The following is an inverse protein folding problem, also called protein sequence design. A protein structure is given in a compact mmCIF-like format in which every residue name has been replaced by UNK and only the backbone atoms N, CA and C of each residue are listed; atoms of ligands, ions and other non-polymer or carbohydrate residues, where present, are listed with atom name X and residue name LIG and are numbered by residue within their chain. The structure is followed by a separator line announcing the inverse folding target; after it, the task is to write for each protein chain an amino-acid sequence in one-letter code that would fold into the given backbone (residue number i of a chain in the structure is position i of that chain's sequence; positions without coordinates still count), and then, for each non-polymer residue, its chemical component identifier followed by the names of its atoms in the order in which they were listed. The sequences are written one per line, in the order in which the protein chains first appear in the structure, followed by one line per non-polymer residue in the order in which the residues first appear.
data_IF_408480676859
#
_entry.id   IF_408480676859
#
_cell.length_a   1.000
_cell.length_b   1.000
_cell.length_c   1.000
_cell.angle_alpha   90.00
_cell.angle_beta   90.00
_cell.angle_gamma   90.00
#
_symmetry.space_group_name_H-M   'P 1'
#
loop_
_entity.id
_entity.type
_entity.pdbx_description
1 polymer ?
#
# COMPACT_ATOMS: atom_id res chain seq x y z
N UNK A 1 -5.31 -10.26 -13.87
CA UNK A 1 -5.87 -9.61 -14.61
C UNK A 1 -7.81 -9.55 -14.68
N UNK A 2 -7.98 -10.25 -13.75
CA UNK A 2 -9.17 -10.15 -13.18
C UNK A 2 -9.51 -8.63 -12.29
N UNK A 3 -8.60 -7.91 -11.46
CA UNK A 3 -8.73 -7.08 -10.51
C UNK A 3 -8.95 -5.76 -11.39
N UNK A 4 -8.25 -5.72 -11.99
CA UNK A 4 -8.21 -4.14 -12.98
C UNK A 4 -9.33 -4.64 -13.41
N UNK A 5 -10.12 -5.20 -13.97
CA UNK A 5 -11.68 -5.01 -14.54
C UNK A 5 -12.69 -5.26 -13.48
N UNK A 6 -12.71 -5.51 -12.41
CA UNK A 6 -13.25 -5.61 -11.27
C UNK A 6 -12.98 -3.24 -10.63
N UNK A 7 -12.00 -3.40 -10.45
CA UNK A 7 -11.76 -1.83 -10.17
C UNK A 7 -12.26 -0.87 -11.12
N UNK A 8 -12.15 -1.36 -12.40
CA UNK A 8 -12.84 -0.31 -13.45
C UNK A 8 -14.59 -0.03 -12.87
N UNK A 9 -15.36 -1.37 -13.38
CA UNK A 9 -16.54 -1.55 -12.81
C UNK A 9 -17.06 -0.72 -11.68
N UNK A 10 -16.11 -1.16 -10.21
CA UNK A 10 -16.60 -0.23 -9.64
C UNK A 10 -16.37 1.19 -9.05
N UNK A 11 -14.87 1.56 -9.89
CA UNK A 11 -15.40 2.80 -10.30
C UNK A 11 -15.97 3.82 -11.22
N UNK A 12 -16.77 3.45 -12.21
CA UNK A 12 -17.54 3.61 -13.05
C UNK A 12 -18.83 3.91 -12.73
N UNK A 13 -19.04 2.66 -11.97
CA UNK A 13 -20.06 2.84 -11.24
C UNK A 13 -20.53 3.85 -9.94
N UNK A 14 -19.26 3.96 -9.17
CA UNK A 14 -19.54 5.12 -7.96
C UNK A 14 -19.57 6.50 -8.95
N UNK A 15 -18.95 6.67 -10.21
CA UNK A 15 -18.70 7.71 -10.98
C UNK A 15 -20.61 8.01 -11.27
N UNK A 16 -20.91 6.93 -12.09
CA UNK A 16 -22.10 7.05 -12.31
C UNK A 16 -23.60 7.39 -11.09
N UNK A 17 -23.44 6.65 -9.91
CA UNK A 17 -24.49 6.77 -8.96
C UNK A 17 -24.22 8.36 -8.29
N UNK A 18 -22.93 8.73 -7.94
CA UNK A 18 -22.56 10.15 -7.33
C UNK A 18 -22.98 11.51 -8.43
N UNK A 19 -22.56 11.16 -9.76
CA UNK A 19 -23.30 11.95 -10.49
C UNK A 19 -25.00 11.94 -10.47
N UNK A 20 -25.79 10.62 -10.94
CA UNK A 20 -26.99 10.91 -10.15
C UNK A 20 -27.76 10.96 -8.57
N UNK A 21 -26.85 10.89 -7.68
CA UNK A 21 -26.79 11.23 -6.44
C UNK A 21 -26.71 12.94 -6.83
N UNK A 22 -26.37 13.50 -7.09
CA UNK A 22 -25.57 15.06 -7.52
C UNK A 22 -27.22 15.45 -8.05
N UNK A 23 -27.28 15.01 -9.43
CA UNK A 23 -28.36 15.68 -9.55
C UNK A 23 -29.32 15.70 -9.17
N UNK A 24 -30.20 14.29 -8.54
CA UNK A 24 -30.96 14.17 -7.39
C UNK A 24 -30.99 15.17 -6.22
N UNK A 25 -30.65 15.49 -5.90
CA UNK A 25 -30.07 16.50 -4.82
C UNK A 25 -29.94 17.87 -5.43
N UNK A 26 -29.70 17.90 -6.63
CA UNK A 26 -29.76 19.38 -7.40
C UNK A 26 -31.20 19.66 -7.22
N UNK A 27 -32.38 18.61 -7.88
CA UNK A 27 -33.76 18.81 -7.91
C UNK A 27 -34.27 19.19 -6.39
N UNK A 28 -33.98 18.20 -5.49
CA UNK A 28 -33.88 18.86 -4.11
C UNK A 28 -33.62 20.01 -3.56
N UNK A 29 -32.73 20.19 -4.11
CA UNK A 29 -32.41 21.78 -3.44
C UNK A 29 -33.06 22.62 -4.24
N UNK A 30 -33.29 22.60 -5.39
CA UNK A 30 -34.26 23.74 -6.10
C UNK A 30 -35.50 23.94 -5.36
N UNK A 31 -36.07 22.69 -5.28
CA UNK A 31 -37.66 22.64 -4.26
C UNK A 31 -37.20 23.68 -3.14
N UNK A 32 -36.29 23.11 -2.12
CA UNK A 32 -36.42 23.68 -0.68
C UNK A 32 -35.96 25.20 -1.14
N UNK A 33 -35.08 25.66 -1.93
CA UNK A 33 -35.22 27.23 -2.42
C UNK A 33 -35.73 27.88 -3.31
N UNK A 34 -37.15 27.18 -3.58
CA UNK A 34 -37.73 27.71 -4.96
C UNK A 34 -37.80 29.70 -4.26
N UNK A 35 -38.68 29.53 -3.06
CA UNK A 35 -38.85 31.16 -2.59
C UNK A 35 -37.27 31.78 -2.98
N UNK A 36 -36.74 31.23 -2.63
CA UNK A 36 -35.04 32.49 -2.66
C UNK A 36 -34.01 32.23 -3.65
N UNK A 37 -34.34 31.27 -4.53
CA UNK A 37 -33.54 31.24 -5.74
C UNK A 37 -34.19 32.19 -7.07
N UNK A 38 -33.78 32.75 -7.74
CA UNK A 38 -34.82 33.75 -8.35
C UNK A 38 -34.79 33.07 -9.97
N UNK A 39 -34.88 31.77 -9.89
CA UNK A 39 -35.08 30.60 -10.66
C UNK A 39 -36.32 30.35 -11.17
N UNK A 40 -37.54 30.57 -12.00
CA UNK A 40 -38.75 30.47 -12.49
C UNK A 40 -38.67 29.11 -12.36
N UNK A 41 -38.01 28.19 -13.03
CA UNK A 41 -38.02 27.02 -13.68
C UNK A 41 -36.70 25.80 -13.58
N UNK A 42 -37.04 24.94 -13.42
CA UNK A 42 -35.68 23.73 -12.99
C UNK A 42 -35.14 23.88 -13.85
N UNK A 43 -35.23 23.56 -15.35
CA UNK A 43 -34.63 23.47 -16.38
C UNK A 43 -33.71 24.43 -16.48
N UNK A 44 -33.56 25.71 -16.23
CA UNK A 44 -32.99 26.83 -15.85
C UNK A 44 -31.83 26.77 -14.96
N UNK A 45 -32.54 26.15 -13.61
CA UNK A 45 -31.28 26.32 -12.70
C UNK A 45 -30.16 25.10 -12.80
N UNK A 46 -31.21 24.09 -13.51
CA UNK A 46 -29.47 23.04 -13.80
C UNK A 46 -28.61 23.31 -15.31
N UNK A 47 -29.10 24.14 -15.86
CA UNK A 47 -28.49 24.54 -17.10
C UNK A 47 -26.76 25.82 -16.45
N UNK A 48 -27.33 26.30 -15.53
CA UNK A 48 -26.37 27.14 -15.40
C UNK A 48 -24.58 26.43 -15.38
N UNK A 49 -23.71 27.44 -15.60
CA UNK A 49 -22.33 27.01 -16.30
C UNK A 49 -21.90 26.43 -15.04
N UNK A 50 -21.77 26.85 -13.36
CA UNK A 50 -21.83 26.43 -12.28
C UNK A 50 -22.29 24.70 -12.34
N UNK A 51 -23.47 24.72 -12.10
CA UNK A 51 -23.97 23.27 -11.82
C UNK A 51 -23.73 22.52 -13.05
N UNK A 52 -23.61 22.62 -14.39
CA UNK A 52 -23.14 21.57 -15.09
C UNK A 52 -21.12 21.31 -14.68
N UNK A 53 -20.30 22.47 -14.00
CA UNK A 53 -19.15 22.35 -13.68
C UNK A 53 -19.04 21.39 -12.53
N UNK A 54 -19.93 21.99 -11.92
CA UNK A 54 -19.94 20.79 -10.31
C UNK A 54 -20.67 19.34 -10.81
N UNK A 55 -21.40 18.85 -11.75
CA UNK A 55 -22.15 17.80 -12.32
C UNK A 55 -20.89 17.02 -12.72
N UNK A 56 -19.54 17.59 -13.22
CA UNK A 56 -18.54 16.57 -13.16
C UNK A 56 -17.43 16.62 -12.29
N UNK A 57 -17.32 17.42 -11.32
CA UNK A 57 -16.17 18.25 -10.33
C UNK A 57 -16.66 16.72 -9.10
N UNK A 58 -17.85 16.91 -8.93
CA UNK A 58 -18.56 16.32 -7.86
C UNK A 58 -18.36 15.09 -7.36
N UNK A 59 -18.96 14.36 -8.66
CA UNK A 59 -18.57 12.69 -8.91
C UNK A 59 -16.95 12.25 -9.21
N UNK A 60 -16.08 13.60 -10.16
CA UNK A 60 -14.65 13.19 -9.38
C UNK A 60 -14.45 13.09 -7.86
N UNK A 61 -14.63 14.04 -6.97
CA UNK A 61 -14.57 14.23 -5.75
C UNK A 61 -14.53 12.77 -4.48
N UNK A 62 -15.75 12.57 -5.16
CA UNK A 62 -16.14 11.15 -4.59
C UNK A 62 -15.54 9.72 -4.99
N UNK A 63 -14.70 9.97 -5.96
CA UNK A 63 -14.46 8.41 -6.14
C UNK A 63 -13.05 8.68 -6.08
N UNK A 64 -12.29 10.17 -5.94
CA UNK A 64 -11.02 10.47 -5.18
C UNK A 64 -11.44 10.50 -3.60
N UNK A 65 -12.07 10.51 -3.36
CA UNK A 65 -12.46 9.90 -1.53
C UNK A 65 -12.62 8.73 -1.47
N UNK A 66 -13.00 8.25 -2.45
CA UNK A 66 -13.29 6.31 -2.47
C UNK A 66 -12.06 5.97 -2.68
N UNK A 67 -10.89 6.46 -3.49
CA UNK A 67 -9.77 5.97 -3.72
C UNK A 67 -9.00 6.75 -2.52
N UNK A 68 -9.02 7.27 -2.00
CA UNK A 68 -8.34 7.38 -0.52
C UNK A 68 -8.57 7.03 0.55
N UNK A 69 -9.76 6.41 0.58
CA UNK A 69 -10.16 5.13 1.67
C UNK A 69 -9.68 3.69 1.53
N UNK A 70 -8.86 3.82 0.45
CA UNK A 70 -8.82 2.19 -0.21
C UNK A 70 -9.75 1.43 -0.37
N UNK A 71 -10.91 1.79 -1.16
CA UNK A 71 -12.20 1.43 -1.22
C UNK A 71 -11.50 0.33 -2.58
N UNK A 72 -11.11 0.66 -3.51
CA UNK A 72 -10.98 -0.04 -4.82
C UNK A 72 -9.44 -1.47 -4.58
N UNK A 73 -8.67 -0.72 -3.33
CA UNK A 73 -7.49 -2.09 -3.11
C UNK A 73 -7.72 -3.25 -3.17
N UNK A 74 -8.42 -3.65 -2.96
CA UNK A 74 -8.84 -5.03 -2.69
C UNK A 74 -10.83 -5.74 -2.80
N UNK A 75 -10.54 -5.65 -4.59
CA UNK A 75 -11.81 -5.69 -5.27
C UNK A 75 -12.55 -7.06 -4.62
N UNK A 76 -11.70 -8.22 -4.61
CA UNK A 76 -12.24 -9.43 -4.20
C UNK A 76 -12.45 -10.12 -2.79
N UNK A 77 -12.50 -8.83 -1.82
CA UNK A 77 -12.52 -9.16 -0.66
C UNK A 77 -13.59 -8.34 -0.16
N UNK A 78 -14.95 -7.76 -0.49
CA UNK A 78 -15.80 -7.48 -0.40
C UNK A 78 -17.41 -7.86 0.14
N UNK A 79 -17.62 -6.92 1.34
CA UNK A 79 -18.45 -7.75 1.99
C UNK A 79 -19.87 -6.83 1.72
N UNK A 80 -21.28 -7.57 1.58
CA UNK A 80 -21.94 -6.09 1.83
C UNK A 80 -22.28 -4.94 2.51
N UNK A 81 -22.10 -5.91 4.07
CA UNK A 81 -22.00 -4.81 5.50
C UNK A 81 -20.58 -3.97 5.35
N UNK A 82 -19.52 -4.40 4.61
CA UNK A 82 -18.04 -3.48 4.39
C UNK A 82 -18.46 -2.54 3.91
N UNK A 83 -18.99 -2.91 2.45
CA UNK A 83 -19.33 -1.50 1.54
C UNK A 83 -20.33 -0.48 2.11
N UNK A 84 -21.40 -1.16 2.58
CA UNK A 84 -22.26 -0.16 3.29
C UNK A 84 -21.23 0.76 4.12
N UNK A 85 -20.85 -0.09 5.58
CA UNK A 85 -19.95 0.97 6.39
C UNK A 85 -19.09 2.02 5.77
N UNK A 86 -18.27 1.39 4.48
CA UNK A 86 -17.34 2.62 4.70
C UNK A 86 -18.46 3.59 3.32
N UNK A 87 -19.61 3.35 2.85
CA UNK A 87 -20.18 4.31 1.95
C UNK A 87 -20.64 5.43 3.01
N UNK A 88 -21.24 4.26 4.11
CA UNK A 88 -21.56 5.94 5.28
C UNK A 88 -20.95 6.78 5.49
N UNK A 89 -19.53 6.00 6.14
CA UNK A 89 -18.32 6.67 6.92
C UNK A 89 -18.02 8.24 5.89
N UNK A 90 -17.69 7.72 4.77
CA UNK A 90 -17.16 8.65 3.81
C UNK A 90 -18.83 9.06 3.24
N UNK A 91 -19.83 8.94 2.86
CA UNK A 91 -20.58 9.79 2.86
C UNK A 91 -20.70 10.81 4.11
N UNK A 92 -20.68 10.88 5.19
CA UNK A 92 -20.89 11.69 6.62
C UNK A 92 -19.23 12.57 6.30
N UNK A 93 -18.26 12.20 5.89
CA UNK A 93 -16.74 13.06 5.63
C UNK A 93 -17.41 14.16 4.17
N UNK A 94 -17.69 13.10 3.20
CA UNK A 94 -17.75 14.16 1.97
C UNK A 94 -18.66 15.23 1.90
N UNK A 95 -19.93 14.69 2.72
CA UNK A 95 -21.17 15.81 2.90
C UNK A 95 -20.42 16.74 3.63
N UNK A 96 -19.85 16.57 4.38
CA UNK A 96 -18.96 17.71 5.34
C UNK A 96 -18.52 18.42 4.45
N UNK A 97 -17.25 17.94 3.96
CA UNK A 97 -16.45 18.58 3.36
C UNK A 97 -16.88 19.55 1.56
N UNK A 98 -18.12 18.94 1.47
CA UNK A 98 -19.00 19.43 0.39
C UNK A 98 -19.26 20.75 0.92
N UNK A 99 -20.40 20.68 1.97
CA UNK A 99 -21.10 21.95 2.65
C UNK A 99 -20.16 23.25 2.40
N UNK A 100 -18.79 23.04 3.20
CA UNK A 100 -18.05 23.65 3.53
C UNK A 100 -17.50 24.62 2.50
N UNK A 101 -17.16 23.77 1.16
CA UNK A 101 -16.75 24.04 -0.65
C UNK A 101 -18.05 24.62 -1.16
N UNK A 102 -19.08 24.41 -0.96
CA UNK A 102 -20.22 25.17 -1.71
C UNK A 102 -21.30 24.81 -1.35
N UNK A 103 -22.33 24.41 -0.11
CA UNK A 103 -23.68 24.65 -0.08
C UNK A 103 -23.08 25.73 0.72
N UNK A 104 -22.19 25.98 1.68
CA UNK A 104 -22.49 27.14 2.25
C UNK A 104 -22.34 28.86 2.09
N UNK A 105 -22.27 29.04 0.58
CA UNK A 105 -22.51 29.95 0.21
C UNK A 105 -23.80 29.92 -0.63
N UNK A 106 -24.58 29.11 -0.65
CA UNK A 106 -26.32 29.40 -0.39
C UNK A 106 -27.02 30.59 0.19
N UNK A 107 -26.48 31.22 1.16
CA UNK A 107 -26.80 31.92 1.77
C UNK A 107 -28.67 31.43 1.82
N UNK A 108 -29.15 30.94 2.91
CA UNK A 108 -30.51 30.43 3.28
C UNK A 108 -31.07 31.57 3.58
N UNK A 109 -32.36 32.25 3.48
CA UNK A 109 -33.35 32.39 4.64
C UNK A 109 -33.36 32.39 6.06
N UNK A 110 -33.51 30.96 6.25
CA UNK A 110 -33.11 30.24 7.54
C UNK A 110 -31.84 29.89 7.83
N UNK A 111 -31.57 29.46 9.39
CA UNK A 111 -30.14 28.15 9.27
C UNK A 111 -30.69 27.06 9.54
N UNK A 112 -31.90 26.80 9.44
CA UNK A 112 -32.30 25.16 9.72
C UNK A 112 -32.83 24.78 8.54
N UNK A 113 -32.50 25.54 6.82
CA UNK A 113 -32.61 25.37 5.80
C UNK A 113 -31.21 24.39 5.20
N UNK A 114 -30.01 24.72 6.21
CA UNK A 114 -29.14 24.22 5.74
C UNK A 114 -28.70 22.45 6.35
N UNK A 115 -29.63 22.30 7.69
CA UNK A 115 -29.84 21.21 7.73
C UNK A 115 -30.45 19.89 7.30
N UNK A 116 -31.51 20.80 6.44
CA UNK A 116 -32.49 20.16 5.47
C UNK A 116 -31.30 19.95 4.46
N UNK A 117 -30.99 20.33 4.09
CA UNK A 117 -30.02 20.67 2.58
C UNK A 117 -29.00 19.46 2.71
N UNK A 118 -28.16 19.28 3.90
CA UNK A 118 -27.01 18.74 4.12
C UNK A 118 -27.57 17.07 4.14
N UNK A 119 -28.68 17.11 5.22
CA UNK A 119 -29.63 15.74 5.84
C UNK A 119 -29.80 15.14 4.34
N UNK A 120 -30.49 15.92 3.61
CA UNK A 120 -31.22 15.56 1.86
C UNK A 120 -30.07 14.94 1.23
N UNK A 121 -28.99 15.61 1.06
CA UNK A 121 -27.41 15.30 0.37
C UNK A 121 -27.06 14.03 0.89
N UNK A 122 -27.33 13.90 2.36
CA UNK A 122 -26.64 12.87 2.90
C UNK A 122 -27.26 11.32 2.81
N UNK A 123 -28.35 11.56 2.93
CA UNK A 123 -29.49 10.36 2.67
C UNK A 123 -28.85 9.69 1.07
N UNK A 124 -29.57 10.97 0.25
CA UNK A 124 -29.29 10.68 -1.36
C UNK A 124 -28.42 9.72 -2.09
N UNK A 125 -27.61 10.46 -1.57
CA UNK A 125 -25.93 9.86 -1.41
C UNK A 125 -25.84 8.56 -1.05
N UNK A 126 -26.19 8.44 -0.08
CA UNK A 126 -25.76 6.92 1.25
C UNK A 126 -26.57 6.19 0.24
N UNK A 127 -28.14 6.56 0.04
CA UNK A 127 -28.48 5.36 -0.56
C UNK A 127 -28.53 4.55 -1.83
N UNK A 128 -28.28 6.48 -2.86
CA UNK A 128 -27.80 5.58 -4.20
C UNK A 128 -26.54 5.20 -3.93
N UNK A 129 -25.69 5.65 -3.73
CA UNK A 129 -24.38 4.52 -3.45
C UNK A 129 -24.32 3.34 -3.02
N UNK A 130 -24.99 3.12 -1.69
CA UNK A 130 -25.24 1.91 -1.08
C UNK A 130 -26.25 0.48 -2.19
N UNK A 131 -27.12 1.50 -2.77
CA UNK A 131 -28.08 0.26 -3.61
C UNK A 131 -27.09 0.14 -4.89
N UNK A 132 -26.19 0.65 -5.49
CA UNK A 132 -25.48 0.26 -6.47
C UNK A 132 -24.37 -0.67 -6.27
N UNK A 133 -23.94 -0.17 -5.12
CA UNK A 133 -22.47 -1.38 -4.82
C UNK A 133 -22.75 -2.76 -3.83
N UNK A 134 -24.72 -2.60 -3.27
CA UNK A 134 -25.20 -3.88 -2.66
C UNK A 134 -25.40 -4.88 -4.30
N UNK A 135 -25.73 -4.26 -5.35
CA UNK A 135 -26.01 -4.69 -6.46
C UNK A 135 -24.79 -5.70 -6.72
N UNK A 136 -23.65 -4.72 -7.43
CA UNK A 136 -22.40 -5.22 -7.50
C UNK A 136 -21.56 -6.44 -6.41
N UNK A 137 -21.79 -5.83 -5.14
CA UNK A 137 -20.56 -6.61 -4.18
C UNK A 137 -22.02 -8.48 -4.19
N UNK A 138 -23.09 -8.16 -4.44
CA UNK A 138 -23.55 -9.54 -4.56
C UNK A 138 -23.77 -10.19 -6.04
N UNK A 139 -23.55 -9.29 -6.94
CA UNK A 139 -23.23 -9.93 -8.43
C UNK A 139 -21.50 -10.99 -8.38
N UNK A 140 -20.61 -10.09 -7.33
CA UNK A 140 -19.24 -10.45 -7.47
C UNK A 140 -19.74 -12.02 -6.31
N UNK A 141 -20.17 -11.87 -4.84
CA UNK A 141 -20.19 -12.83 -4.63
C UNK A 141 -21.06 -13.78 -4.86
N UNK A 142 -22.00 -13.90 -5.52
CA UNK A 142 -22.43 -15.13 -6.50
C UNK A 142 -21.46 -15.64 -7.58
N UNK A 143 -20.96 -14.64 -8.16
CA UNK A 143 -19.67 -15.55 -9.22
C UNK A 143 -18.10 -15.88 -8.34
N UNK A 144 -18.30 -15.55 -7.04
CA UNK A 144 -17.37 -16.38 -5.95
C UNK A 144 -18.00 -17.93 -5.72
N UNK A 145 -19.06 -18.13 -5.28
CA UNK A 145 -20.23 -19.03 -5.21
C UNK A 145 -19.56 -20.17 -6.17
N UNK A 146 -19.55 -19.34 -7.47
CA UNK A 146 -19.48 -20.11 -9.01
C UNK A 146 -17.82 -20.41 -9.19
N UNK A 147 -17.01 -19.90 -8.28
CA UNK A 147 -15.57 -20.17 -8.30
C UNK A 147 -14.65 -19.22 -8.84
N UNK A 148 -15.68 -18.46 -9.49
CA UNK A 148 -15.17 -17.25 -10.38
C UNK A 148 -14.62 -16.11 -9.38
N UNK A 149 -13.65 -15.35 -9.53
CA UNK A 149 -12.87 -14.21 -8.88
C UNK A 149 -12.65 -14.98 -7.26
N UNK A 150 -12.45 -15.99 -6.85
CA UNK A 150 -11.81 -16.62 -5.63
C UNK A 150 -10.52 -16.34 -5.70
N UNK A 151 -10.27 -16.95 -3.91
CA UNK A 151 -8.39 -16.54 -3.91
C UNK A 151 -8.27 -17.40 -3.75
N UNK A 152 -7.34 -18.49 -4.63
CA UNK A 152 -6.55 -19.73 -4.55
C UNK A 152 -5.49 -19.80 -3.27
N UNK A 153 -6.02 -20.51 -2.37
CA UNK A 153 -5.42 -21.06 -0.86
C UNK A 153 -4.95 -21.90 -0.68
N UNK A 154 -3.46 -21.71 0.27
CA UNK A 154 -2.69 -23.22 0.12
C UNK A 154 -2.66 -23.42 1.94
N UNK A 155 -3.65 -24.63 2.27
CA UNK A 155 -3.08 -25.19 3.82
C UNK A 155 -1.74 -26.02 4.02
N UNK A 156 -0.75 -24.63 4.62
CA UNK A 156 0.09 -26.02 5.10
C UNK A 156 0.47 -26.14 6.33
N UNK A 157 0.49 -27.53 6.87
CA UNK A 157 -0.13 -28.58 7.71
C UNK A 157 -0.94 -29.86 7.59
N UNK A 158 -0.77 -30.87 8.08
CA UNK A 158 -1.41 -31.80 7.51
C UNK A 158 -2.21 -32.94 8.59
N UNK A 159 -2.20 -32.09 9.69
CA UNK A 159 -2.35 -32.50 11.23
C UNK A 159 -3.93 -32.07 11.48
N UNK A 160 -4.21 -32.59 13.36
CA UNK A 160 -5.76 -31.67 13.22
C UNK A 160 -6.31 -30.61 13.66
N UNK A 161 -5.36 -29.64 13.41
CA UNK A 161 -5.30 -27.76 12.83
C UNK A 161 -5.89 -27.96 11.40
N UNK A 162 -5.00 -28.68 10.69
CA UNK A 162 -5.35 -28.63 9.03
C UNK A 162 -6.91 -29.12 8.84
N UNK A 163 -6.81 -29.84 9.67
CA UNK A 163 -8.26 -30.53 9.20
C UNK A 163 -9.13 -29.99 10.10
N UNK A 164 -9.12 -29.44 11.24
CA UNK A 164 -10.32 -28.33 11.74
C UNK A 164 -10.18 -27.02 10.67
N UNK A 165 -9.37 -26.51 10.48
CA UNK A 165 -9.21 -25.20 9.40
C UNK A 165 -9.90 -25.74 8.22
N UNK A 166 -9.91 -27.18 7.55
CA UNK A 166 -10.67 -27.58 6.33
C UNK A 166 -12.08 -27.70 6.57
N UNK A 167 -12.86 -28.29 7.67
CA UNK A 167 -13.84 -27.93 8.18
C UNK A 167 -14.64 -27.19 8.10
N UNK A 168 -13.75 -25.99 8.85
CA UNK A 168 -14.70 -24.51 8.85
C UNK A 168 -14.74 -24.20 7.16
N UNK A 169 -13.28 -24.13 6.82
CA UNK A 169 -13.55 -23.92 4.92
C UNK A 169 -15.03 -24.19 4.47
N UNK A 170 -15.27 -25.66 4.89
CA UNK A 170 -16.39 -26.47 4.28
C UNK A 170 -17.79 -25.68 4.60
N UNK A 171 -17.52 -25.84 6.02
CA UNK A 171 -19.01 -24.85 6.90
C UNK A 171 -19.22 -23.50 6.41
N UNK A 172 -18.19 -22.46 5.83
CA UNK A 172 -18.79 -21.43 5.73
C UNK A 172 -18.11 -21.35 4.17
N UNK A 173 -18.42 -21.80 3.35
CA UNK A 173 -17.67 -22.10 1.54
C UNK A 173 -18.69 -20.93 0.92
N UNK A 174 -19.98 -20.87 1.17
CA UNK A 174 -20.72 -19.58 0.40
C UNK A 174 -20.08 -18.14 0.93
N UNK A 175 -19.71 -18.14 2.02
CA UNK A 175 -19.55 -16.71 2.57
C UNK A 175 -17.84 -16.38 2.71
N UNK A 176 -16.64 -17.04 1.99
CA UNK A 176 -15.38 -17.31 1.51
C UNK A 176 -15.44 -16.65 0.53
N UNK A 177 -14.65 -15.72 0.04
CA UNK A 177 -14.05 -15.28 -1.09
C UNK A 177 -12.63 -15.75 -1.68
N UNK A 178 -12.69 -17.32 -0.51
CA UNK A 178 -11.16 -18.22 -1.12
C UNK A 178 -11.67 -19.22 -1.55
N UNK A 179 -10.79 -20.03 -2.35
CA UNK A 179 -10.44 -21.78 -2.61
C UNK A 179 -9.66 -22.31 -2.55
N UNK A 180 -10.02 -22.88 -1.51
CA UNK A 180 -8.89 -24.27 -1.45
C UNK A 180 -8.49 -25.35 -2.19
N UNK A 181 -7.09 -24.94 -2.45
CA UNK A 181 -6.49 -25.90 -3.44
C UNK A 181 -5.91 -27.23 -3.19
N UNK A 182 -5.26 -27.26 -1.78
CA UNK A 182 -4.93 -28.32 -1.18
C UNK A 182 -3.61 -28.04 -0.06
N UNK A 183 -3.01 -29.12 0.73
CA UNK A 183 -2.45 -29.37 1.51
C UNK A 183 -0.78 -29.43 1.00
N UNK A 184 0.57 -28.39 2.10
CA UNK A 184 1.16 -29.21 1.81
C UNK A 184 1.60 -29.57 3.38
N UNK A 185 2.23 -31.19 3.44
CA UNK A 185 3.48 -31.73 4.68
C UNK A 185 4.21 -30.82 4.69
N UNK A 186 4.53 -30.50 6.25
CA UNK A 186 5.73 -30.29 7.08
C UNK A 186 6.04 -31.36 7.72
N UNK A 187 7.53 -31.65 7.58
CA UNK A 187 8.55 -32.71 7.98
C UNK A 187 7.50 -33.98 8.47
N UNK A 188 8.17 -34.85 9.53
CA UNK A 188 7.01 -35.95 9.69
C UNK A 188 5.84 -36.41 10.51
N UNK A 189 5.54 -34.70 10.11
CA UNK A 189 3.69 -34.78 11.30
C UNK A 189 2.75 -36.13 10.66
N UNK A 190 1.89 -36.75 11.51
CA UNK A 190 0.96 -37.63 10.90
C UNK A 190 -0.14 -36.92 10.00
N UNK A 191 -0.03 -37.37 9.18
CA UNK A 191 -1.06 -37.14 7.95
C UNK A 191 -2.24 -37.70 8.69
N UNK A 192 -3.44 -36.66 8.84
CA UNK A 192 -4.74 -36.59 9.11
C UNK A 192 -5.87 -36.31 8.53
N UNK A 193 -5.34 -35.94 6.97
CA UNK A 193 -6.34 -35.31 6.04
C UNK A 193 -6.48 -36.19 5.42
N UNK A 194 -7.15 -36.09 4.23
CA UNK A 194 -7.02 -37.19 2.94
C UNK A 194 -5.70 -36.74 1.43
N UNK A 195 -5.51 -37.97 1.91
CA UNK A 195 -4.10 -38.05 1.36
C UNK A 195 -3.92 -37.69 -0.05
N UNK A 196 -5.35 -37.53 -1.15
CA UNK A 196 -5.52 -36.82 -2.59
C UNK A 196 -5.50 -35.30 -2.54
N UNK A 197 -5.67 -35.05 -0.97
CA UNK A 197 -5.74 -33.65 -1.08
C UNK A 197 -4.59 -32.83 -0.85
N UNK A 198 -3.25 -33.51 -0.25
CA UNK A 198 -1.57 -33.63 -0.23
C UNK A 198 -1.35 -33.35 -1.45
N UNK A 199 -0.77 -32.09 -1.81
CA UNK A 199 0.18 -31.45 -3.00
C UNK A 199 1.53 -31.86 -2.95
N UNK A 200 2.43 -32.46 -2.04
CA UNK A 200 3.36 -32.38 -1.74
C UNK A 200 3.87 -32.15 -0.38
N UNK A 201 5.40 -31.55 -0.19
CA UNK A 201 5.80 -31.32 1.05
C UNK A 201 5.85 -29.87 0.94
N UNK A 202 7.11 -29.06 1.95
CA UNK A 202 7.40 -28.11 2.19
C UNK A 202 8.26 -27.40 1.38
N UNK A 203 9.00 -28.44 0.31
CA UNK A 203 10.16 -27.93 -0.50
C UNK A 203 9.61 -28.10 -1.91
N UNK A 204 8.66 -28.88 -1.86
CA UNK A 204 7.84 -28.54 -3.74
C UNK A 204 6.90 -27.31 -3.10
N UNK A 205 6.30 -26.85 -1.87
CA UNK A 205 5.41 -25.58 -2.12
C UNK A 205 5.83 -24.59 -3.54
N UNK A 206 7.03 -24.51 -3.23
CA UNK A 206 7.85 -22.79 -4.27
C UNK A 206 6.57 -23.53 -5.97
N UNK A 207 6.62 -24.62 -6.13
CA UNK A 207 6.42 -24.97 -7.36
C UNK A 207 4.95 -25.76 -7.53
N UNK A 208 4.08 -25.50 -6.23
CA UNK A 208 2.45 -25.73 -6.25
C UNK A 208 2.33 -24.18 -6.31
N UNK A 209 2.68 -23.59 -5.63
CA UNK A 209 2.18 -21.86 -5.82
C UNK A 209 2.32 -21.29 -7.16
N UNK A 210 3.27 -21.52 -7.54
CA UNK A 210 3.10 -21.52 -8.74
C UNK A 210 2.18 -22.22 -10.08
N UNK A 211 2.04 -23.59 -9.29
CA UNK A 211 1.17 -24.44 -10.50
C UNK A 211 -0.34 -24.08 -10.75
N UNK A 212 -0.80 -23.83 -9.13
CA UNK A 212 -1.83 -23.56 -8.84
C UNK A 212 -2.47 -22.06 -8.48
N UNK A 213 -1.15 -21.23 -9.05
CA UNK A 213 -1.41 -19.77 -9.02
C UNK A 213 -2.03 -19.50 -7.38
N UNK A 214 -0.90 -19.81 -6.58
CA UNK A 214 -1.82 -19.96 -5.21
C UNK A 214 -1.68 -18.11 -4.70
N UNK A 215 -2.20 -17.31 -4.14
CA UNK A 215 -2.03 -15.93 -3.40
C UNK A 215 -1.95 -15.68 -2.17
N UNK A 216 -2.62 -16.59 -1.14
CA UNK A 216 -2.40 -17.00 0.49
C UNK A 216 -2.01 -18.10 0.91
N UNK A 217 -1.40 -17.82 2.03
CA UNK A 217 -0.91 -19.60 2.29
C UNK A 217 -1.38 -19.48 3.79
N UNK A 218 -2.00 -20.55 4.76
CA UNK A 218 -2.57 -20.66 5.84
C UNK A 218 -1.80 -22.12 6.60
N UNK A 219 -1.41 -21.58 7.61
CA UNK A 219 -0.36 -22.81 8.22
C UNK A 219 -1.17 -23.01 9.65
N UNK A 220 -1.48 -24.49 9.36
CA UNK A 220 -2.29 -24.86 10.77
C UNK A 220 -0.63 -26.25 11.20
N UNK A 221 -0.46 -25.57 11.44
CA UNK A 221 0.51 -26.71 12.13
C UNK A 221 0.61 -27.04 13.96
N UNK A 222 0.31 -28.48 14.10
CA UNK A 222 -0.16 -28.95 15.68
C UNK A 222 1.11 -28.07 16.67
N UNK A 223 2.00 -28.61 16.10
CA UNK A 223 3.27 -28.04 17.60
C UNK A 223 4.33 -27.11 16.19
N UNK A 224 4.53 -25.79 16.77
CA UNK A 224 5.40 -24.69 16.08
C UNK A 224 6.98 -25.63 16.79
N UNK A 225 8.04 -25.80 16.45
CA UNK A 225 8.91 -26.11 16.74
C UNK A 225 9.81 -24.78 16.29
N UNK A 226 10.78 -24.53 16.93
CA UNK A 226 11.49 -23.30 16.48
C UNK A 226 12.60 -23.15 15.16
N UNK A 227 12.79 -25.19 15.28
CA UNK A 227 13.28 -25.28 13.29
C UNK A 227 12.46 -25.61 12.78
N UNK A 228 11.38 -26.10 12.46
CA UNK A 228 10.27 -25.89 11.79
C UNK A 228 9.86 -24.70 11.58
N UNK A 229 10.05 -24.09 12.26
CA UNK A 229 9.29 -22.31 12.00
C UNK A 229 10.44 -21.79 11.13
N UNK A 230 11.62 -21.67 11.26
CA UNK A 230 12.42 -20.85 10.35
C UNK A 230 12.60 -21.74 8.57
N UNK A 231 12.46 -23.39 9.14
CA UNK A 231 12.57 -23.73 7.53
C UNK A 231 11.21 -22.84 6.75
N UNK A 232 9.83 -22.88 7.51
CA UNK A 232 8.67 -22.78 7.04
C UNK A 232 8.82 -21.21 6.48
N UNK A 233 9.40 -20.61 7.18
CA UNK A 233 9.78 -18.86 6.99
C UNK A 233 10.59 -18.96 6.18
N UNK A 234 11.59 -19.57 5.69
CA UNK A 234 12.25 -19.63 4.94
C UNK A 234 12.11 -19.64 3.14
N UNK A 235 11.03 -20.73 3.29
CA UNK A 235 10.13 -21.24 2.25
C UNK A 235 8.61 -19.63 1.76
N UNK A 236 8.57 -19.63 2.67
CA UNK A 236 7.72 -18.62 2.18
C UNK A 236 8.31 -17.20 1.77
N UNK A 237 8.98 -16.80 2.36
CA UNK A 237 9.72 -15.20 2.13
C UNK A 237 9.82 -15.11 0.65
N UNK A 238 10.57 -15.94 0.00
CA UNK A 238 11.01 -15.74 -1.47
C UNK A 238 9.37 -16.15 -2.73
N UNK A 239 8.43 -16.43 -1.64
CA UNK A 239 6.86 -16.65 -2.83
C UNK A 239 6.56 -14.91 -2.33
N UNK A 240 6.73 -13.87 -1.80
CA UNK A 240 6.18 -12.87 -1.43
C UNK A 240 4.12 -12.73 -1.44
N UNK A 241 4.22 -13.99 -1.32
CA UNK A 241 2.72 -13.92 -0.53
C UNK A 241 2.17 -13.63 1.06
N UNK A 242 1.14 -13.34 0.93
CA UNK A 242 0.88 -13.63 2.21
C UNK A 242 0.38 -14.60 3.39
N UNK A 243 1.06 -14.89 4.64
CA UNK A 243 1.21 -16.02 5.00
C UNK A 243 -0.04 -15.78 6.64
N UNK A 244 -0.88 -16.64 6.73
CA UNK A 244 -1.35 -16.58 8.45
C UNK A 244 -1.10 -18.04 8.73
N UNK A 245 -1.04 -17.72 9.93
CA UNK A 245 -1.06 -19.16 11.21
C UNK A 245 -2.22 -19.14 11.76
N UNK A 246 -3.13 -20.35 12.24
CA UNK A 246 -4.01 -20.62 13.04
C UNK A 246 -3.53 -20.73 13.68
N UNK A 247 -3.87 -19.47 15.05
CA UNK A 247 -3.60 -19.11 16.22
C UNK A 247 -3.88 -20.14 17.52
N UNK A 248 -3.01 -20.65 18.58
CA UNK A 248 -3.33 -21.43 19.39
C UNK A 248 -3.90 -20.70 20.77
N UNK A 249 -4.41 -20.82 21.71
CA UNK A 249 -4.45 -20.00 22.75
C UNK A 249 -3.39 -19.32 23.37
N UNK A 250 -2.09 -19.34 23.54
CA UNK A 250 -1.27 -18.34 23.54
C UNK A 250 -1.04 -17.92 22.56
N UNK A 251 -1.17 -17.36 21.46
CA UNK A 251 -0.65 -16.93 20.38
C UNK A 251 -2.16 -15.56 20.37
N UNK A 252 -3.33 -16.33 21.16
CA UNK A 252 -4.75 -15.36 21.47
C UNK A 252 -4.13 -14.64 22.60
N UNK A 253 -3.57 -15.46 23.52
CA UNK A 253 -3.52 -14.68 24.88
C UNK A 253 -2.03 -13.49 24.79
N UNK A 254 -1.27 -13.57 24.01
CA UNK A 254 0.01 -13.06 23.20
C UNK A 254 -0.38 -11.76 22.39
N UNK A 255 -1.94 -11.49 22.44
CA UNK A 255 -2.14 -10.55 21.28
C UNK A 255 -2.03 -10.30 19.75
N UNK A 256 -1.41 -11.26 19.42
CA UNK A 256 -1.44 -11.72 18.25
C UNK A 256 -2.42 -11.95 17.18
N UNK A 257 -3.63 -11.87 17.60
CA UNK A 257 -4.35 -12.13 16.39
C UNK A 257 -5.52 -11.05 16.49
N UNK A 258 -5.72 -11.14 14.99
CA UNK A 258 -6.61 -9.88 14.42
C UNK A 258 -8.11 -9.98 14.86
N UNK A 259 -9.01 -9.81 15.49
CA UNK A 259 -10.27 -9.87 15.66
C UNK A 259 -10.82 -9.50 14.61
N UNK A 260 -10.35 -9.23 13.24
CA UNK A 260 -11.01 -9.04 11.75
C UNK A 260 -9.83 -10.63 10.74
N UNK A 261 -9.63 -11.54 12.05
CA UNK A 261 -9.06 -12.97 10.97
C UNK A 261 -10.75 -13.31 10.68
N UNK A 262 -10.55 -14.01 9.72
CA UNK A 262 -11.67 -15.01 9.05
C UNK A 262 -12.71 -15.20 9.68
N UNK A 263 -14.01 -14.32 9.68
CA UNK A 263 -15.03 -15.66 10.15
C UNK A 263 -15.12 -16.27 11.49
N UNK A 264 -14.75 -15.79 12.27
CA UNK A 264 -13.99 -16.23 14.03
C UNK A 264 -12.86 -17.49 13.82
N UNK A 265 -12.31 -17.43 12.71
CA UNK A 265 -11.10 -18.38 12.67
C UNK A 265 -10.24 -17.59 13.15
N UNK A 266 -9.25 -17.91 14.08
CA UNK A 266 -8.12 -16.96 14.97
C UNK A 266 -7.32 -17.39 13.99
N UNK A 267 -6.76 -16.35 13.06
CA UNK A 267 -5.49 -16.20 12.92
C UNK A 267 -4.42 -14.97 12.88
N UNK A 268 -3.31 -15.25 12.86
CA UNK A 268 -2.24 -14.34 13.10
C UNK A 268 -1.25 -14.39 11.65
N UNK A 269 -0.97 -13.08 11.61
CA UNK A 269 0.33 -13.16 10.46
C UNK A 269 1.28 -13.46 10.64
N UNK A 270 2.09 -13.93 9.50
CA UNK A 270 3.05 -14.63 10.01
C UNK A 270 4.37 -13.97 8.94
N UNK A 271 3.74 -13.21 8.15
CA UNK A 271 4.59 -12.17 7.35
C UNK A 271 4.05 -10.73 7.87
N UNK A 272 4.76 -9.60 7.20
CA UNK A 272 4.26 -8.49 8.22
C UNK A 272 3.46 -7.71 7.64
N UNK A 273 2.41 -7.19 8.64
CA UNK A 273 0.71 -6.39 7.95
C UNK A 273 1.81 -5.41 7.46
N UNK A 274 1.45 -5.14 6.14
CA UNK A 274 1.65 -3.69 5.60
C UNK A 274 0.33 -3.14 5.95
N UNK A 275 0.92 -2.28 5.76
CA UNK A 275 -0.04 -0.78 6.23
C UNK A 275 -1.49 -0.36 5.69
N UNK A 276 -2.25 -0.36 6.71
CA UNK A 276 -3.85 -0.27 5.81
C UNK A 276 -4.34 0.75 4.43
N UNK A 277 -4.86 -0.11 3.77
CA UNK A 277 -5.07 0.41 2.12
C UNK A 277 -5.08 1.98 2.52
N UNK A 278 -6.10 2.41 3.09
CA UNK A 278 -6.00 3.82 3.39
C UNK A 278 -4.91 4.52 3.13
N UNK A 279 -4.51 4.42 4.54
CA UNK A 279 -2.74 4.97 4.64
C UNK A 279 -2.17 5.03 3.84
N UNK A 280 -1.52 3.63 3.20
CA UNK A 280 -0.92 3.77 1.94
C UNK A 280 -1.34 4.45 0.63
N UNK A 281 -2.85 4.54 0.63
CA UNK A 281 -3.27 5.73 -0.47
C UNK A 281 -2.57 7.20 -0.36
N UNK A 282 -3.18 7.64 1.05
CA UNK A 282 -2.92 8.99 1.49
C UNK A 282 -1.40 8.86 1.39
N UNK A 283 -0.22 7.89 1.46
CA UNK A 283 1.21 8.08 1.61
C UNK A 283 1.48 8.40 0.40
N UNK A 284 0.85 7.94 -0.78
CA UNK A 284 1.23 7.72 -1.79
C UNK A 284 1.08 8.90 -2.45
N UNK A 285 -0.19 10.03 -1.92
CA UNK A 285 -0.28 11.40 -2.61
C UNK A 285 0.61 12.06 -2.13
N UNK A 286 0.64 11.95 -0.73
CA UNK A 286 1.93 12.71 -0.28
C UNK A 286 3.26 12.78 -1.10
N UNK A 287 3.23 11.43 -1.01
CA UNK A 287 4.55 10.77 -1.60
C UNK A 287 4.53 12.36 -3.22
N UNK A 288 4.01 12.05 -3.79
CA UNK A 288 3.90 12.51 -5.01
C UNK A 288 3.47 14.56 -4.80
N UNK A 289 2.74 14.56 -3.92
CA UNK A 289 2.49 15.93 -3.57
C UNK A 289 3.85 16.91 -3.65
N UNK A 290 4.40 15.93 -2.18
CA UNK A 290 5.76 16.42 -1.62
C UNK A 290 6.94 16.44 -2.43
N UNK A 291 6.41 15.59 -3.18
CA UNK A 291 8.21 15.23 -4.15
C UNK A 291 7.91 16.33 -5.45
N UNK A 292 6.46 16.67 -5.60
CA UNK A 292 6.20 17.97 -7.14
C UNK A 292 6.58 19.08 -6.33
N UNK A 293 6.53 19.45 -5.15
CA UNK A 293 6.63 20.38 -4.57
C UNK A 293 8.25 21.22 -3.87
N UNK A 294 9.21 19.96 -4.08
CA UNK A 294 10.72 19.96 -3.50
C UNK A 294 11.18 20.41 -4.91
N UNK A 295 11.31 19.81 -5.78
CA UNK A 295 11.04 19.81 -7.06
C UNK A 295 11.18 21.26 -7.84
N UNK A 296 9.92 21.64 -7.66
CA UNK A 296 9.50 22.85 -7.78
C UNK A 296 10.46 24.45 -7.28
N UNK A 297 10.13 24.09 -6.01
CA UNK A 297 10.92 24.84 -5.25
C UNK A 297 12.43 25.05 -4.89
N UNK A 298 13.08 23.78 -5.22
CA UNK A 298 14.32 23.48 -5.39
C UNK A 298 14.64 23.78 -6.65
N UNK A 299 14.22 24.02 -7.81
CA UNK A 299 14.59 24.51 -9.00
C UNK A 299 15.25 25.05 -9.34
N UNK A 300 15.86 25.93 -9.14
CA UNK A 300 17.12 26.73 -8.83
C UNK A 300 18.05 26.25 -8.31
N UNK A 301 17.77 25.48 -7.04
CA UNK A 301 19.23 24.64 -6.45
C UNK A 301 19.50 23.43 -7.68
N UNK A 302 18.35 22.94 -8.05
CA UNK A 302 19.04 21.69 -9.04
C UNK A 302 19.88 22.02 -9.92
N UNK A 303 19.65 23.78 -10.54
CA UNK A 303 20.25 24.14 -11.82
C UNK A 303 21.35 24.39 -11.41
N UNK A 304 21.33 25.35 -10.38
CA UNK A 304 22.80 25.19 -9.55
C UNK A 304 23.98 24.30 -9.74
N UNK A 305 23.50 22.83 -8.80
CA UNK A 305 23.99 21.77 -8.24
C UNK A 305 24.90 20.88 -9.56
N UNK A 306 23.65 20.93 -11.15
CA UNK A 306 24.26 20.78 -12.25
C UNK A 306 25.29 21.36 -12.71
N UNK A 307 25.47 22.31 -12.87
CA UNK A 307 26.09 23.45 -13.32
C UNK A 307 27.77 23.51 -12.31
N UNK A 308 27.76 23.29 -10.98
CA UNK A 308 28.73 22.49 -10.29
C UNK A 308 29.29 21.21 -10.53
N UNK A 309 28.39 20.37 -10.60
CA UNK A 309 28.74 19.07 -11.30
C UNK A 309 29.45 18.51 -12.30
N UNK A 310 28.81 19.63 -13.38
CA UNK A 310 29.22 19.61 -14.92
C UNK A 310 30.86 19.99 -14.53
N UNK A 311 31.08 21.04 -14.21
CA UNK A 311 32.29 22.11 -14.15
C UNK A 311 33.80 21.44 -12.86
N UNK A 312 32.92 20.49 -11.33
CA UNK A 312 33.31 19.82 -10.97
C UNK A 312 34.36 18.49 -11.59
N UNK A 313 34.38 17.69 -12.50
CA UNK A 313 34.70 16.64 -12.98
C UNK A 313 33.98 16.43 -14.11
N UNK A 314 34.75 15.54 -15.27
CA UNK A 314 34.25 15.10 -16.76
C UNK A 314 33.30 13.74 -16.53
N UNK A 315 31.92 14.03 -17.55
CA UNK A 315 31.02 13.15 -17.73
C UNK A 315 29.58 14.04 -17.14
N UNK A 316 28.66 13.00 -17.31
CA UNK A 316 27.51 13.18 -17.02
C UNK A 316 27.22 13.76 -15.83
N UNK A 317 26.27 14.66 -15.90
CA UNK A 317 25.25 15.82 -14.43
C UNK A 317 24.98 14.35 -13.38
N UNK A 318 23.70 13.51 -14.04
CA UNK A 318 23.43 12.07 -13.57
C UNK A 318 24.29 11.03 -13.43
N UNK A 319 24.21 10.71 -12.17
CA UNK A 319 24.85 9.15 -11.46
C UNK A 319 23.24 8.39 -11.72
N UNK A 320 23.12 7.15 -12.36
CA UNK A 320 22.34 5.97 -12.47
C UNK A 320 22.75 4.79 -11.64
N UNK A 321 22.16 4.32 -10.93
CA UNK A 321 22.26 3.32 -9.96
C UNK A 321 20.92 2.25 -10.85
N UNK A 322 21.52 1.19 -10.55
CA UNK A 322 20.39 -0.44 -10.68
C UNK A 322 20.26 -0.36 -9.08
N UNK A 323 19.15 -0.55 -8.62
CA UNK A 323 18.49 -0.91 -7.75
C UNK A 323 17.55 -1.94 -7.23
N UNK A 324 17.63 -3.28 -6.30
CA UNK A 324 15.90 -3.46 -5.80
C UNK A 324 15.20 -2.89 -5.13
N UNK A 325 14.25 -2.70 -6.00
CA UNK A 325 13.05 -2.16 -5.05
C UNK A 325 11.78 -3.35 -4.83
N UNK A 326 10.40 -3.04 -5.12
CA UNK A 326 9.41 -3.65 -4.80
C UNK A 326 9.21 -5.02 -5.20
N UNK A 327 9.24 -6.13 -4.49
CA UNK A 327 9.09 -7.19 -5.19
C UNK A 327 10.29 -7.67 -5.04
N UNK A 328 11.76 -7.12 -5.36
CA UNK A 328 13.30 -7.77 -5.90
C UNK A 328 13.36 -7.37 -7.45
N UNK A 329 12.39 -5.87 -7.86
CA UNK A 329 12.49 -5.26 -9.50
C UNK A 329 13.43 -4.83 -9.25
N UNK A 330 14.00 -4.43 -10.24
CA UNK A 330 15.15 -3.95 -10.42
C UNK A 330 14.42 -2.41 -11.03
N UNK A 331 15.12 -1.36 -10.54
CA UNK A 331 14.70 -0.02 -10.95
C UNK A 331 15.95 0.97 -11.23
N UNK A 332 16.11 1.95 -12.05
CA UNK A 332 17.19 2.82 -12.21
C UNK A 332 17.18 4.28 -11.14
N UNK A 333 17.69 4.30 -10.09
CA UNK A 333 18.16 5.41 -9.16
C UNK A 333 19.23 6.62 -9.45
N UNK A 334 18.09 7.39 -9.54
CA UNK A 334 18.88 8.80 -9.91
C UNK A 334 19.57 9.31 -8.78
N UNK A 335 21.08 9.88 -9.15
CA UNK A 335 21.34 10.47 -8.31
C UNK A 335 22.48 11.94 -8.85
N UNK A 336 22.69 12.99 -8.14
CA UNK A 336 24.01 13.69 -8.44
C UNK A 336 24.88 12.95 -8.70
N UNK A 337 26.26 13.36 -9.56
CA UNK A 337 27.46 12.39 -9.49
C UNK A 337 28.06 13.03 -8.68
N UNK A 338 28.94 12.19 -7.86
CA UNK A 338 29.65 13.07 -6.91
C UNK A 338 30.96 11.97 -6.80
N UNK A 339 31.69 11.08 -7.63
CA UNK A 339 32.81 10.61 -7.93
C UNK A 339 32.81 11.05 -9.51
N UNK A 340 34.54 10.59 -9.88
CA UNK A 340 34.98 10.26 -10.93
C UNK A 340 34.23 9.27 -11.81
N UNK A 341 34.53 9.29 -12.76
CA UNK A 341 34.03 8.91 -13.69
C UNK A 341 34.70 7.10 -13.60
N UNK A 342 35.74 6.69 -13.15
CA UNK A 342 36.27 5.24 -12.77
C UNK A 342 36.53 4.48 -11.86
N UNK A 343 35.01 5.55 -10.82
CA UNK A 343 35.22 5.07 -9.33
C UNK A 343 34.51 3.65 -9.31
N UNK A 344 34.19 2.71 -10.22
CA UNK A 344 33.59 1.60 -10.47
C UNK A 344 34.41 0.89 -10.94
N UNK A 345 35.53 0.93 -11.24
CA UNK A 345 36.15 0.27 -12.98
C UNK A 345 36.40 -0.93 -12.38
N UNK A 346 36.50 -1.39 -10.80
CA UNK A 346 37.43 -3.12 -10.05
C UNK A 346 36.32 -3.97 -9.60
N UNK A 347 34.76 -3.08 -10.18
CA UNK A 347 33.67 -3.50 -9.65
C UNK A 347 32.86 -2.79 -8.66
N UNK A 348 31.61 -3.64 -8.39
CA UNK A 348 30.86 -2.97 -6.77
C UNK A 348 31.48 -2.73 -5.58
N UNK A 349 31.78 -1.62 -5.45
CA UNK A 349 32.51 -1.33 -3.95
C UNK A 349 31.25 -0.56 -2.91
N UNK A 350 31.51 -0.81 -1.95
CA UNK A 350 31.18 0.35 -0.58
C UNK A 350 31.97 1.30 -0.86
N UNK A 351 31.25 2.66 -0.42
CA UNK A 351 31.77 4.09 -0.03
C UNK A 351 32.34 4.12 1.22
N UNK A 352 33.36 4.73 1.33
CA UNK A 352 34.03 4.80 3.03
C UNK A 352 34.03 6.24 3.27
N UNK A 353 33.88 6.78 4.50
CA UNK A 353 34.06 7.73 5.12
C UNK A 353 35.26 9.02 3.97
N UNK A 354 36.36 8.24 4.07
CA UNK A 354 37.28 8.68 3.48
C UNK A 354 37.89 8.70 2.09
N UNK A 355 36.32 8.01 0.91
CA UNK A 355 36.75 7.45 -0.28
C UNK A 355 37.47 8.51 -1.12
N UNK A 356 38.59 7.98 -1.88
CA UNK A 356 39.70 8.98 -2.96
C UNK A 356 38.55 9.43 -4.30
N UNK A 357 37.82 8.19 -4.10
CA UNK A 357 36.71 8.29 -5.90
C UNK A 357 36.10 9.34 -5.66
N UNK A 358 35.75 10.15 -4.53
CA UNK A 358 34.08 11.65 -4.65
C UNK A 358 35.53 12.65 -4.66
N UNK A 359 34.56 13.42 -5.96
CA UNK A 359 34.88 14.80 -5.84
C UNK A 359 34.93 15.71 -4.90
N UNK A 360 35.86 16.80 -4.51
CA UNK A 360 36.00 17.49 -3.59
C UNK A 360 34.07 18.28 -3.55
N UNK A 361 33.66 18.49 -4.43
CA UNK A 361 32.16 19.06 -4.37
C UNK A 361 31.52 17.78 -4.29
N UNK A 362 31.54 16.61 -4.25
CA UNK A 362 31.06 15.43 -4.74
C UNK A 362 30.40 15.41 -2.39
N UNK A 363 31.87 15.19 -1.95
CA UNK A 363 31.81 15.23 -0.37
C UNK A 363 31.16 16.15 0.34
N UNK A 364 31.00 17.68 -0.37
CA UNK A 364 29.98 18.45 0.11
C UNK A 364 28.20 17.93 -0.28
N UNK A 365 28.17 17.82 -1.10
CA UNK A 365 26.71 17.07 -1.78
C UNK A 365 26.63 15.93 -0.77
N UNK A 366 27.06 14.86 -0.51
CA UNK A 366 27.03 14.08 0.38
C UNK A 366 27.01 13.81 2.01
N UNK A 367 27.59 14.90 2.52
CA UNK A 367 27.57 15.83 3.49
C UNK A 367 26.34 16.26 4.03
N UNK A 368 25.40 16.60 3.69
CA UNK A 368 23.95 17.73 3.12
C UNK A 368 23.23 16.70 1.97
N UNK A 369 23.68 15.25 1.50
CA UNK A 369 22.57 14.55 1.16
C UNK A 369 21.97 15.19 -0.14
N UNK A 370 22.73 16.11 -0.63
CA UNK A 370 22.01 17.16 -2.23
C UNK A 370 21.97 16.42 -3.16
N UNK A 371 22.99 15.27 -3.13
CA UNK A 371 23.14 13.98 -4.09
C UNK A 371 22.03 13.12 -4.03
N UNK A 372 20.97 13.14 -3.23
CA UNK A 372 20.03 12.39 -3.36
C UNK A 372 18.65 13.22 -4.03
N UNK A 373 18.96 14.52 -4.20
CA UNK A 373 17.45 15.36 -4.67
C UNK A 373 17.26 14.56 -5.73
N UNK A 374 17.56 14.03 -7.10
CA UNK A 374 17.28 13.33 -8.50
C UNK A 374 16.47 12.02 -8.13
N UNK A 375 16.11 11.43 -6.88
CA UNK A 375 15.51 10.78 -6.44
C UNK A 375 14.00 11.14 -5.72
N UNK A 376 13.82 11.99 -5.87
CA UNK A 376 12.44 12.45 -5.32
C UNK A 376 11.41 12.45 -7.28
N UNK A 377 12.42 12.45 -8.39
CA UNK A 377 11.99 11.49 -9.79
C UNK A 377 11.43 10.31 -9.32
N UNK A 378 12.17 9.29 -9.08
CA UNK A 378 11.71 8.01 -8.82
C UNK A 378 10.39 7.74 -7.90
N UNK A 379 10.76 8.66 -6.80
CA UNK A 379 9.43 8.83 -6.11
C UNK A 379 8.00 9.14 -7.26
N UNK A 380 7.93 10.52 -8.02
CA UNK A 380 7.13 10.38 -8.95
C UNK A 380 6.85 9.29 -9.90
N UNK A 381 7.83 8.56 -10.05
CA UNK A 381 7.64 7.66 -10.97
C UNK A 381 6.68 6.61 -10.45
N UNK A 382 6.51 6.53 -9.28
CA UNK A 382 6.89 5.13 -8.13
C UNK A 382 7.31 4.02 -8.03
N UNK A 383 8.98 4.23 -7.91
CA UNK A 383 10.10 3.46 -8.42
C UNK A 383 10.07 3.39 -6.58
N UNK A 384 9.99 4.42 -5.86
CA UNK A 384 10.22 5.10 -4.77
C UNK A 384 8.82 5.60 -4.01
N UNK A 385 9.31 5.62 -2.26
CA UNK A 385 8.39 6.44 -1.56
C UNK A 385 9.78 7.26 -0.44
N UNK A 386 9.23 8.37 -0.61
CA UNK A 386 9.32 9.12 0.54
C UNK A 386 10.25 8.52 1.89
N UNK A 387 9.62 7.62 2.56
CA UNK A 387 10.02 7.05 3.60
C UNK A 387 9.45 5.51 3.74
N UNK A 388 10.96 4.82 3.30
CA UNK A 388 10.74 3.37 3.34
C UNK A 388 12.12 2.89 3.71
N UNK A 389 12.33 1.44 3.36
CA UNK A 389 13.71 0.42 3.62
C UNK A 389 14.74 0.78 2.02
N UNK A 390 15.79 1.04 2.59
CA UNK A 390 16.72 1.56 1.81
C UNK A 390 17.02 0.50 0.50
N UNK A 391 16.94 0.91 -0.71
CA UNK A 391 17.37 0.27 -1.58
C UNK A 391 18.79 -0.42 -1.55
N UNK A 392 19.19 -1.53 -1.68
CA UNK A 392 20.31 -2.32 -2.03
C UNK A 392 20.42 -2.52 -3.55
N UNK A 393 22.23 -2.77 -4.26
CA UNK A 393 22.40 -3.63 -4.80
C UNK A 393 21.90 -5.04 -5.22
N UNK A 394 21.57 -5.50 -6.21
CA UNK A 394 21.56 -6.72 -6.38
C UNK A 394 22.85 -7.84 -5.57
N UNK A 395 23.97 -7.26 -5.99
CA UNK A 395 25.18 -7.81 -5.66
C UNK A 395 25.32 -7.89 -4.22
N UNK A 396 24.63 -6.68 -3.44
CA UNK A 396 25.14 -7.14 -2.26
C UNK A 396 23.44 -7.83 -1.06
N UNK A 397 22.69 -7.71 -1.93
CA UNK A 397 21.36 -8.37 -1.40
C UNK A 397 21.25 -9.52 -1.88
N UNK A 398 21.96 -10.60 -2.58
CA UNK A 398 22.26 -11.61 -2.86
C UNK A 398 22.94 -12.11 -1.41
N UNK A 399 24.13 -11.41 -0.94
CA UNK A 399 24.89 -11.52 -0.04
C UNK A 399 24.71 -11.63 1.53
N UNK A 400 23.20 -10.49 1.06
CA UNK A 400 22.00 -10.08 2.42
C UNK A 400 21.90 -11.51 2.60
N UNK A 401 20.74 -11.87 1.61
CA UNK A 401 19.46 -13.11 1.80
C UNK A 401 20.51 -14.67 2.00
N UNK A 402 21.76 -14.47 1.42
CA UNK A 402 22.53 -15.94 2.44
C UNK A 402 22.61 -16.04 3.47
N UNK A 403 22.42 -14.50 4.37
CA UNK A 403 22.96 -14.64 5.83
C UNK A 403 21.36 -14.11 6.45
N UNK A 404 20.61 -13.60 5.84
CA UNK A 404 19.18 -13.30 6.35
C UNK A 404 18.30 -13.45 5.57
N UNK A 405 17.36 -14.39 5.25
CA UNK A 405 16.30 -14.21 4.27
C UNK A 405 15.17 -13.66 4.62
N UNK A 406 15.21 -12.92 5.85
CA UNK A 406 14.29 -11.95 6.26
C UNK A 406 14.61 -10.59 5.17
N UNK A 407 15.37 -10.16 4.69
CA UNK A 407 15.94 -9.07 3.83
C UNK A 407 14.35 -8.99 2.86
N UNK A 408 14.31 -10.44 2.45
CA UNK A 408 12.91 -10.23 1.38
C UNK A 408 11.52 -9.54 1.88
N UNK A 409 11.53 -9.59 3.12
CA UNK A 409 10.00 -8.83 3.75
C UNK A 409 10.20 -7.82 3.33
N UNK A 410 11.62 -6.98 3.46
CA UNK A 410 11.48 -5.57 3.09
C UNK A 410 11.38 -4.68 1.78
N UNK A 411 11.40 -6.01 1.31
CA UNK A 411 11.51 -5.96 -0.51
C UNK A 411 9.24 -5.43 -0.65
N UNK A 412 8.55 -6.37 -0.02
CA UNK A 412 7.45 -5.89 -0.07
C UNK A 412 6.52 -4.25 -0.07
N UNK A 413 7.27 -3.17 0.49
CA UNK A 413 6.97 -2.30 0.16
C UNK A 413 7.97 -1.23 -1.03
N UNK A 414 7.58 -0.14 -1.08
CA UNK A 414 8.58 0.62 -1.88
C UNK A 414 10.11 1.18 -1.10
N UNK A 415 11.09 1.04 -1.62
CA UNK A 415 12.15 1.78 -0.82
C UNK A 415 12.56 3.04 -0.65
N UNK A 416 13.02 3.79 0.30
CA UNK A 416 12.78 5.00 0.47
C UNK A 416 13.90 5.79 0.29
N UNK A 417 14.08 7.06 0.28
CA UNK A 417 14.62 8.19 0.12
C UNK A 417 15.21 8.35 1.74
N UNK A 418 14.39 7.91 2.26
CA UNK A 418 15.05 8.03 4.11
C UNK A 418 14.50 6.75 4.86
N UNK A 419 15.03 6.27 5.51
CA UNK A 419 14.54 4.66 6.30
C UNK A 419 14.52 5.12 7.48
N UNK A 420 13.74 4.16 8.79
CA UNK A 420 13.93 4.26 10.22
C UNK A 420 15.43 3.61 10.37
N UNK A 421 15.99 2.54 9.12
CA UNK A 421 17.40 2.67 9.76
C UNK A 421 18.66 3.32 9.37
N UNK A 422 18.07 3.89 8.32
CA UNK A 422 19.22 5.23 7.82
C UNK A 422 19.32 5.76 9.09
N UNK A 423 17.58 6.43 10.01
CA UNK A 423 17.82 7.82 10.67
C UNK A 423 18.35 7.03 12.30
N UNK A 424 18.24 5.80 12.61
CA UNK A 424 18.87 5.05 13.90
C UNK A 424 20.68 4.39 14.00
N UNK A 425 20.28 4.06 12.74
CA UNK A 425 21.38 3.03 12.29
C UNK A 425 22.29 3.84 12.08
N UNK A 426 22.03 4.72 10.92
CA UNK A 426 23.30 5.16 9.84
C UNK A 426 23.45 4.67 8.82
N UNK A 427 24.87 4.95 8.56
CA UNK A 427 25.26 4.07 6.91
C UNK A 427 26.00 3.13 7.41
N UNK A 428 25.48 1.92 6.73
CA UNK A 428 26.18 0.28 6.43
C UNK A 428 27.40 0.48 5.43
N UNK A 429 28.79 0.62 5.82
CA UNK A 429 29.90 0.13 4.97
C UNK A 429 30.15 -1.54 4.83
N UNK A 430 29.49 -2.25 5.17
CA UNK A 430 29.51 -3.73 4.88
C UNK A 430 28.42 -4.50 5.59
N UNK A 431 28.47 -5.63 5.20
CA UNK A 431 27.44 -6.40 5.07
C UNK A 431 26.86 -6.76 6.31
N UNK A 432 27.69 -6.86 7.24
CA UNK A 432 27.49 -7.19 8.51
C UNK A 432 26.65 -5.72 8.93
N UNK A 433 26.91 -4.58 9.02
CA UNK A 433 26.14 -3.65 9.06
C UNK A 433 24.83 -3.17 8.52
N UNK A 434 25.33 -3.66 7.12
CA UNK A 434 23.53 -4.01 6.65
C UNK A 434 22.62 -4.77 7.52
N UNK A 435 23.18 -5.65 7.83
CA UNK A 435 22.35 -7.23 8.22
C UNK A 435 22.17 -6.06 9.61
N UNK A 436 22.64 -5.37 10.49
CA UNK A 436 22.32 -4.56 11.94
C UNK A 436 21.39 -3.45 11.75
N UNK A 437 21.17 -2.81 9.97
CA UNK A 437 20.25 -2.00 9.67
C UNK A 437 19.08 -2.85 9.51
N UNK A 438 19.40 -3.71 9.06
CA UNK A 438 17.81 -4.65 8.44
C UNK A 438 16.69 -4.72 10.05
N UNK A 439 17.52 -5.03 11.02
CA UNK A 439 16.76 -5.03 11.72
C UNK A 439 15.90 -3.47 12.37
N UNK A 440 16.47 -2.79 12.14
CA UNK A 440 15.19 -1.21 12.35
C UNK A 440 14.36 -1.03 10.80
N UNK A 441 14.89 -1.82 9.82
CA UNK A 441 14.02 -1.79 8.57
C UNK A 441 12.84 -2.93 9.14
N UNK A 442 13.26 -3.99 9.55
CA UNK A 442 12.01 -4.83 9.93
C UNK A 442 11.52 -4.37 10.74
N UNK A 443 11.47 -3.77 12.12
CA UNK A 443 10.86 -2.79 12.89
C UNK A 443 9.60 -2.15 12.27
N UNK A 444 10.36 -1.36 10.96
CA UNK A 444 9.76 -0.02 10.76
C UNK A 444 8.45 -0.71 9.70
N UNK A 445 8.76 -2.13 8.95
CA UNK A 445 7.78 -3.06 8.64
C UNK A 445 6.56 -3.43 9.20
N UNK A 446 6.88 -3.84 10.37
CA UNK A 446 5.85 -4.64 11.10
C UNK A 446 5.14 -3.32 11.96
N UNK A 447 5.48 -2.04 12.02
CA UNK A 447 4.70 -1.06 12.67
C UNK A 447 4.71 0.09 11.56
N UNK A 448 4.41 0.12 10.07
CA UNK A 448 4.41 1.20 9.28
C UNK A 448 2.68 2.20 9.07
N UNK A 449 3.03 3.10 9.32
CA UNK A 449 1.93 3.80 9.88
C UNK A 449 2.23 5.23 9.29
N UNK A 450 1.28 6.02 9.07
CA UNK A 450 1.37 7.86 8.49
C UNK A 450 2.09 8.48 9.78
N UNK A 451 2.28 8.19 11.02
CA UNK A 451 2.82 8.92 12.00
C UNK A 451 3.97 8.78 12.26
N UNK A 452 4.54 7.15 11.70
CA UNK A 452 5.49 6.69 12.22
C UNK A 452 6.51 7.45 10.88
N UNK A 453 6.00 7.30 9.84
CA UNK A 453 6.70 7.96 8.40
C UNK A 453 6.64 9.95 8.76
N UNK A 454 5.57 10.13 9.57
CA UNK A 454 5.93 11.84 9.58
C UNK A 454 7.39 11.74 10.73
N UNK A 455 6.99 10.72 11.88
CA UNK A 455 8.33 10.89 12.56
C UNK A 455 9.61 10.75 12.07
N UNK A 456 9.56 9.77 11.20
CA UNK A 456 10.94 9.45 10.43
C UNK A 456 11.65 10.93 9.81
N UNK A 457 10.70 11.51 8.92
CA UNK A 457 10.91 12.53 8.17
C UNK A 457 11.39 13.52 9.07
N UNK A 458 10.97 14.08 10.04
CA UNK A 458 11.08 14.92 11.61
C UNK A 458 12.59 14.65 11.97
N UNK A 459 12.77 13.12 12.44
CA UNK A 459 14.13 12.37 12.09
C UNK A 459 15.67 12.79 11.60
N UNK A 460 14.96 13.20 10.23
CA UNK A 460 15.94 13.19 9.37
C UNK A 460 16.08 14.44 8.97
N UNK A 461 15.42 15.28 8.85
CA UNK A 461 15.64 16.87 9.28
C UNK A 461 16.93 17.33 9.97
N UNK A 462 17.17 16.56 11.57
CA UNK A 462 18.47 17.12 12.40
C UNK A 462 19.84 16.66 11.68
N UNK A 463 20.07 15.32 11.33
CA UNK A 463 21.28 14.92 10.40
C UNK A 463 21.61 15.52 9.11
N UNK A 464 20.45 16.13 8.28
CA UNK A 464 20.66 17.06 7.26
C UNK A 464 21.49 18.46 7.66
N UNK A 465 20.65 18.98 8.52
CA UNK A 465 21.42 19.91 8.63
C UNK A 465 22.57 20.28 9.55
N UNK A 466 22.77 18.68 10.78
CA UNK A 466 23.98 19.53 10.71
C UNK A 466 25.28 18.55 10.34
N UNK A 467 24.60 18.71 8.90
CA UNK A 467 26.27 18.00 7.34
C UNK A 467 26.45 16.25 8.30
N UNK A 468 25.30 15.55 8.85
CA UNK A 468 25.88 14.13 9.50
C UNK A 468 26.04 13.41 7.97
N UNK A 469 25.36 13.98 6.72
CA UNK A 469 25.06 12.69 5.74
C UNK A 469 26.33 11.47 5.65
N UNK A 470 27.43 11.98 5.32
CA UNK A 470 28.66 10.81 5.26
C UNK A 470 29.50 11.67 5.69
#
# INVERSE_FOLDING_TARGET
MNDTRLIRRYVVWDLLSSFLAWQVFNVFRFQTFRSTVGFETLSGFLLQEKFLFLGVLVPIFWSFLYFLSGYYTEPRKKTNLGDFMNAAILTLIGVIILFFLIVINDYPQHPYLYYQIVGGYLLIHLVLTSLVRYFQTNKLLVNQSKGKYSVPVLIVGTGEKAVRLRKEFNQYKSSFSYRFEGFIRVGDNPVRVDEEEVLGDIHSMPEMVKKYHIEECLFALDHMRSDMVQEVLQSIYPLNIPARAFADRQEILAGKVSLFSLFGIPLYHLTPKLMPSWQRQIKRCLDVLLSVLVMLLFSPLYAYLSLRVKTSSSGPVLYVQTRLGKQGKPFRMYKFRTMYMEAEADGPRLSSRNDERITPFGRFMRKYRLDELPQFWNVLKGDMSIVGPRPERAFFVEKIIQKSPQYLLIQQVLPGITSWGMVKFGYADTVEKMLERLEYDLMYLENQNLLLDLKILVFTIKPLLKGKGQ
#
